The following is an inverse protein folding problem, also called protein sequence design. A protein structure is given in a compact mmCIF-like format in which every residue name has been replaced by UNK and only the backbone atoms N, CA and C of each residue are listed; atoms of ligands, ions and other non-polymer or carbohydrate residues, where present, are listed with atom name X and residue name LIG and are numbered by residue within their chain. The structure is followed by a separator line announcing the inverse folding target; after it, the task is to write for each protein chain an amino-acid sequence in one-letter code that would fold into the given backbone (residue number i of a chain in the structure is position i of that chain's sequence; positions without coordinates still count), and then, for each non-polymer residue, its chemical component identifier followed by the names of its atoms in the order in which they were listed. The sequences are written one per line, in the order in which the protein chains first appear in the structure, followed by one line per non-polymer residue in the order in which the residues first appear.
data_IF_750212151510
#
_entry.id   IF_750212151510
#
_cell.length_a   1.000
_cell.length_b   1.000
_cell.length_c   1.000
_cell.angle_alpha   90.00
_cell.angle_beta   90.00
_cell.angle_gamma   90.00
#
_symmetry.space_group_name_H-M   'P 1'
#
loop_
_entity.id
_entity.type
_entity.pdbx_description
1 polymer ?
#
# COMPACT_ATOMS: atom_id res chain seq x y z
N UNK A 1 28.45 24.67 -50.20
CA UNK A 1 28.92 23.83 -49.11
C UNK A 1 28.24 23.30 -47.80
N UNK A 2 28.76 24.74 -47.42
CA UNK A 2 27.90 25.18 -45.78
C UNK A 2 26.29 25.48 -45.73
N UNK A 3 26.02 25.27 -46.55
CA UNK A 3 24.28 24.95 -47.11
C UNK A 3 23.36 23.55 -47.31
N UNK A 4 24.64 23.21 -47.81
CA UNK A 4 23.86 21.99 -48.12
C UNK A 4 24.06 20.65 -46.83
N UNK A 5 24.90 20.93 -45.96
CA UNK A 5 25.23 20.86 -44.72
C UNK A 5 24.39 20.69 -43.84
N UNK A 6 23.87 22.01 -43.59
CA UNK A 6 22.38 22.64 -42.42
C UNK A 6 21.13 22.02 -43.12
N UNK A 7 21.14 21.28 -44.22
CA UNK A 7 19.75 20.73 -44.69
C UNK A 7 20.00 19.48 -44.28
N UNK A 8 21.38 18.85 -44.10
CA UNK A 8 21.61 17.68 -43.58
C UNK A 8 21.04 17.15 -42.38
N UNK A 9 21.13 18.09 -41.51
CA UNK A 9 21.09 18.32 -40.16
C UNK A 9 19.80 18.37 -39.84
N UNK A 10 18.85 19.11 -40.85
CA UNK A 10 17.35 19.10 -40.35
C UNK A 10 16.62 17.73 -41.15
N UNK A 11 16.87 16.89 -41.56
CA UNK A 11 16.43 15.65 -41.65
C UNK A 11 17.44 14.87 -40.77
N UNK A 12 17.07 15.00 -39.62
CA UNK A 12 17.03 14.28 -38.34
C UNK A 12 15.50 13.23 -37.95
N UNK A 13 15.40 12.24 -38.24
CA UNK A 13 14.36 10.87 -38.32
C UNK A 13 13.28 12.04 -37.68
N UNK A 14 12.10 12.06 -38.36
CA UNK A 14 10.60 12.56 -37.44
C UNK A 14 10.35 11.46 -36.73
N UNK A 15 11.06 9.83 -36.92
CA UNK A 15 10.68 8.81 -36.31
C UNK A 15 11.62 8.87 -34.94
N UNK A 16 12.99 9.44 -34.45
CA UNK A 16 13.38 10.07 -33.25
C UNK A 16 12.81 10.72 -32.15
N UNK A 17 12.17 11.72 -33.08
CA UNK A 17 11.52 12.92 -31.70
C UNK A 17 10.37 12.13 -31.63
N UNK A 18 9.57 11.52 -32.56
CA UNK A 18 8.20 10.49 -31.59
C UNK A 18 8.31 9.48 -30.48
N UNK A 19 9.73 8.75 -31.06
CA UNK A 19 10.41 7.96 -29.89
C UNK A 19 10.96 8.70 -28.69
N UNK A 20 11.50 9.78 -28.73
CA UNK A 20 11.87 10.52 -27.27
C UNK A 20 10.74 11.10 -26.87
N UNK A 21 9.60 11.38 -27.27
CA UNK A 21 8.10 11.84 -26.74
C UNK A 21 7.39 10.63 -26.02
N UNK A 22 7.51 10.03 -26.34
CA UNK A 22 6.75 8.57 -25.52
C UNK A 22 7.64 7.71 -24.56
N UNK A 23 9.22 8.15 -24.19
CA UNK A 23 9.99 7.42 -23.57
C UNK A 23 9.33 7.68 -21.64
N UNK A 24 8.45 6.63 -21.31
CA UNK A 24 7.95 6.85 -20.16
C UNK A 24 9.77 6.77 -19.02
N UNK A 25 9.88 7.83 -18.08
CA UNK A 25 10.69 7.67 -17.32
C UNK A 25 11.09 6.21 -16.77
N UNK A 26 11.73 5.95 -16.94
CA UNK A 26 12.05 4.42 -16.55
C UNK A 26 12.37 4.01 -14.92
N UNK A 27 12.64 5.39 -13.69
CA UNK A 27 12.09 5.27 -13.20
C UNK A 27 10.75 5.17 -12.43
N UNK A 28 9.56 6.04 -13.11
CA UNK A 28 8.02 5.71 -13.27
C UNK A 28 7.07 4.27 -13.31
N UNK A 29 8.32 3.47 -14.18
CA UNK A 29 8.25 1.96 -14.79
C UNK A 29 8.72 1.15 -13.61
N UNK A 30 9.84 2.03 -12.81
CA UNK A 30 10.11 0.59 -11.48
C UNK A 30 9.34 0.91 -10.55
N UNK A 31 8.55 2.21 -10.48
CA UNK A 31 8.03 2.68 -9.26
C UNK A 31 6.49 1.64 -9.64
N UNK A 32 5.97 1.87 -10.87
CA UNK A 32 4.36 1.09 -10.79
C UNK A 32 4.91 -0.17 -11.01
N UNK A 33 6.27 -1.16 -11.36
CA UNK A 33 5.88 -2.42 -11.18
C UNK A 33 6.23 -2.92 -9.69
N UNK A 34 6.89 -1.86 -8.84
CA UNK A 34 6.75 -2.21 -7.60
C UNK A 34 5.55 -2.37 -6.43
N UNK A 35 5.03 -1.09 -6.91
CA UNK A 35 3.62 -1.15 -6.32
C UNK A 35 2.40 -2.04 -7.05
N UNK A 36 2.16 -2.63 -7.82
CA UNK A 36 1.90 -3.74 -8.85
C UNK A 36 2.07 -4.64 -7.54
N UNK A 37 3.26 -5.04 -7.42
CA UNK A 37 3.66 -6.09 -6.96
C UNK A 37 2.95 -6.39 -5.78
N UNK A 38 3.47 -5.27 -4.93
CA UNK A 38 2.67 -4.68 -3.31
C UNK A 38 1.18 -4.87 -3.39
N UNK A 39 0.43 -4.48 -4.15
CA UNK A 39 -1.31 -3.81 -4.68
C UNK A 39 -1.42 -4.79 -4.68
N UNK A 40 -0.79 -5.94 -5.91
CA UNK A 40 -1.16 -7.22 -6.71
C UNK A 40 -1.00 -8.25 -5.08
N UNK A 41 -0.30 -8.31 -4.45
CA UNK A 41 -0.22 -9.43 -2.76
C UNK A 41 -1.04 -8.88 -2.08
N UNK A 42 -0.86 -7.41 -1.60
CA UNK A 42 -2.26 -7.17 -0.88
C UNK A 42 -3.71 -7.47 -1.49
N UNK A 43 -3.92 -6.96 -2.76
CA UNK A 43 -5.45 -7.47 -3.02
C UNK A 43 -5.61 -9.41 -2.62
N UNK A 44 -4.27 -10.17 -3.23
CA UNK A 44 -4.72 -11.56 -3.44
C UNK A 44 -4.75 -11.95 -1.69
N UNK A 45 -3.69 -11.48 -0.99
CA UNK A 45 -3.72 -11.48 0.64
C UNK A 45 -5.30 -11.33 0.97
N UNK A 46 -5.80 -10.36 1.25
CA UNK A 46 -7.01 -9.66 1.36
C UNK A 46 -8.20 -10.46 0.71
N UNK A 47 -8.56 -10.96 -0.25
CA UNK A 47 -8.93 -11.85 -1.18
C UNK A 47 -9.31 -13.35 -0.25
N UNK A 48 -8.20 -13.64 -0.27
CA UNK A 48 -7.86 -14.60 0.62
C UNK A 48 -8.45 -14.45 1.93
N UNK A 49 -8.09 -13.44 2.50
CA UNK A 49 -8.43 -13.45 4.17
C UNK A 49 -10.22 -13.60 4.21
N UNK A 50 -10.81 -13.32 2.79
CA UNK A 50 -12.25 -12.64 3.14
C UNK A 50 -12.73 -14.30 3.12
N UNK A 51 -12.13 -15.04 2.19
CA UNK A 51 -12.37 -16.31 2.04
C UNK A 51 -12.28 -17.36 3.11
N UNK A 52 -11.07 -17.04 3.80
CA UNK A 52 -10.69 -17.67 4.60
C UNK A 52 -11.74 -17.08 6.50
N UNK A 53 -11.89 -16.11 6.48
CA UNK A 53 -12.65 -15.48 7.48
C UNK A 53 -14.25 -16.08 7.76
N UNK A 54 -14.48 -16.72 6.57
CA UNK A 54 -15.53 -17.49 6.98
C UNK A 54 -15.57 -19.32 7.31
N UNK A 55 -14.46 -19.66 7.48
CA UNK A 55 -13.87 -20.98 7.83
C UNK A 55 -13.34 -20.91 9.05
N UNK A 56 -12.36 -20.09 8.96
CA UNK A 56 -12.07 -20.46 10.42
C UNK A 56 -12.42 -19.79 12.10
N UNK A 57 -12.60 -20.32 12.36
CA UNK A 57 -12.95 -20.24 13.91
C UNK A 57 -11.84 -19.28 14.46
N UNK A 58 -12.20 -18.05 14.81
CA UNK A 58 -11.69 -16.95 15.33
C UNK A 58 -11.50 -17.61 16.73
N UNK A 59 -11.98 -18.31 17.63
CA UNK A 59 -11.44 -19.21 18.91
C UNK A 59 -9.80 -19.33 18.53
N UNK A 60 -9.67 -20.50 17.55
CA UNK A 60 -8.52 -21.08 17.65
C UNK A 60 -7.38 -20.14 17.59
N UNK A 61 -7.36 -19.01 16.43
CA UNK A 61 -6.75 -17.79 16.43
C UNK A 61 -5.96 -17.10 17.39
N UNK A 62 -6.86 -16.91 18.64
CA UNK A 62 -7.16 -16.19 19.48
C UNK A 62 -6.36 -16.89 20.58
N UNK A 63 -6.95 -17.89 21.08
CA UNK A 63 -5.98 -19.23 21.54
C UNK A 63 -4.41 -19.34 21.53
N UNK A 64 -3.86 -19.28 20.10
CA UNK A 64 -2.72 -19.09 19.84
C UNK A 64 -2.06 -18.18 20.13
N UNK A 65 -2.37 -16.92 19.84
CA UNK A 65 -2.15 -15.53 20.21
C UNK A 65 -2.05 -15.51 21.46
N UNK A 66 -3.09 -15.77 22.62
CA UNK A 66 -3.13 -15.61 23.74
C UNK A 66 -2.02 -16.46 24.61
N UNK A 67 -1.77 -17.92 24.24
CA UNK A 67 -0.65 -18.71 24.38
C UNK A 67 0.66 -17.75 24.49
N UNK A 68 0.74 -17.28 23.01
CA UNK A 68 2.26 -16.92 22.75
C UNK A 68 2.46 -15.56 23.60
N UNK A 69 1.63 -14.92 23.74
CA UNK A 69 1.48 -13.78 24.47
C UNK A 69 1.35 -13.55 25.87
N UNK A 70 0.93 -14.60 26.33
CA UNK A 70 1.47 -15.64 28.06
C UNK A 70 2.61 -15.70 28.39
N UNK A 71 3.23 -16.70 27.36
CA UNK A 71 4.44 -16.83 27.54
C UNK A 71 5.42 -15.23 27.62
N UNK A 72 5.13 -14.61 27.00
CA UNK A 72 6.28 -13.38 26.74
C UNK A 72 5.74 -12.52 28.01
N UNK A 73 4.89 -12.71 28.58
CA UNK A 73 4.27 -11.96 29.66
C UNK A 73 4.92 -12.40 31.48
N UNK A 74 5.45 -13.77 31.31
CA UNK A 74 6.20 -14.28 32.32
C UNK A 74 7.80 -14.33 32.42
N UNK A 75 8.29 -13.66 31.26
CA UNK A 75 9.40 -12.92 31.10
C UNK A 75 10.01 -11.69 31.50
N UNK A 76 8.77 -10.60 31.80
CA UNK A 76 9.32 -9.46 31.78
C UNK A 76 8.62 -8.73 33.08
N UNK A 77 9.75 -8.08 34.07
CA UNK A 77 8.93 -7.87 35.18
C UNK A 77 8.75 -6.26 35.51
N UNK A 78 8.25 -5.53 33.66
CA UNK A 78 8.13 -4.43 34.12
C UNK A 78 6.47 -4.41 33.72
N UNK A 79 5.73 -3.33 34.88
CA UNK A 79 4.28 -3.28 34.27
C UNK A 79 3.57 -2.60 33.10
N UNK A 80 4.70 -2.14 32.36
CA UNK A 80 4.81 -1.43 31.34
C UNK A 80 4.71 -2.13 29.90
N UNK A 81 5.31 -3.42 30.38
CA UNK A 81 5.33 -4.36 29.26
C UNK A 81 3.80 -5.16 29.52
N UNK A 82 3.30 -5.39 30.59
CA UNK A 82 1.71 -6.22 31.08
C UNK A 82 0.67 -5.12 30.35
N UNK A 83 0.78 -3.58 30.50
CA UNK A 83 -0.10 -2.58 29.39
C UNK A 83 0.11 -2.95 28.36
N UNK A 84 0.95 -2.76 27.63
CA UNK A 84 1.28 -2.99 26.51
C UNK A 84 0.39 -4.44 25.64
N UNK A 85 0.78 -5.74 26.31
CA UNK A 85 0.38 -7.15 26.04
C UNK A 85 -1.38 -7.01 26.21
N UNK A 86 -1.60 -6.40 27.31
CA UNK A 86 -3.40 -6.43 27.59
C UNK A 86 -3.63 -5.66 26.24
N UNK A 87 -3.19 -4.37 26.09
CA UNK A 87 -3.72 -3.50 25.02
C UNK A 87 -3.45 -3.97 23.96
N UNK A 88 -2.64 -4.89 23.68
CA UNK A 88 -2.56 -5.73 22.30
C UNK A 88 -3.64 -6.86 22.12
N UNK A 89 -3.73 -7.58 23.12
CA UNK A 89 -4.82 -8.39 22.85
C UNK A 89 -6.58 -7.96 22.97
N UNK A 90 -6.54 -6.77 23.25
CA UNK A 90 -7.75 -5.95 23.43
C UNK A 90 -8.06 -5.68 21.71
N UNK A 91 -6.54 -5.16 21.08
CA UNK A 91 -6.96 -4.82 19.44
C UNK A 91 -6.65 -6.05 18.97
N UNK A 92 -6.49 -7.40 19.39
CA UNK A 92 -6.36 -8.50 18.22
C UNK A 92 -7.89 -8.95 18.43
N UNK A 93 -8.57 -9.17 19.55
CA UNK A 93 -9.83 -9.30 19.77
C UNK A 93 -11.01 -8.63 19.52
N UNK A 94 -11.18 -7.30 19.00
CA UNK A 94 -11.47 -6.55 18.26
C UNK A 94 -11.37 -6.75 16.70
N UNK A 95 -10.15 -6.50 16.37
CA UNK A 95 -9.76 -6.81 15.04
C UNK A 95 -10.15 -8.24 14.22
N UNK A 96 -10.20 -9.59 15.49
CA UNK A 96 -11.00 -10.82 14.88
C UNK A 96 -12.35 -10.71 15.01
N UNK A 97 -13.00 -10.09 15.81
CA UNK A 97 -14.45 -10.20 16.04
C UNK A 97 -14.83 -9.15 14.45
N UNK A 98 -14.49 -8.11 13.66
CA UNK A 98 -14.64 -7.65 12.55
C UNK A 98 -13.64 -7.98 11.63
N UNK A 99 -13.15 -9.23 11.70
CA UNK A 99 -12.11 -9.49 10.80
C UNK A 99 -12.45 -9.77 9.34
N UNK A 100 -13.91 -9.70 9.14
CA UNK A 100 -14.68 -10.20 7.85
C UNK A 100 -15.03 -8.72 6.92
N UNK A 101 -15.47 -7.71 8.30
CA UNK A 101 -15.66 -6.44 7.55
C UNK A 101 -14.04 -5.44 7.06
N UNK A 102 -13.20 -6.10 8.27
CA UNK A 102 -12.02 -5.43 7.93
C UNK A 102 -11.27 -5.90 6.66
N UNK A 103 -11.65 -6.83 6.42
CA UNK A 103 -11.11 -7.95 5.19
C UNK A 103 -11.60 -7.24 3.82
N UNK A 104 -13.18 -7.29 3.92
CA UNK A 104 -13.77 -6.67 2.84
C UNK A 104 -13.46 -5.58 2.48
N UNK A 105 -13.55 -4.08 3.46
CA UNK A 105 -13.07 -2.31 3.41
C UNK A 105 -11.54 -2.87 2.56
N UNK A 106 -10.65 -3.64 3.28
CA UNK A 106 -9.27 -3.72 2.51
C UNK A 106 -9.62 -3.70 0.69
N UNK A 107 -9.80 -5.26 0.93
CA UNK A 107 -9.39 -5.83 -0.48
C UNK A 107 -10.41 -4.90 -1.06
N UNK A 108 -11.57 -3.93 -1.02
CA UNK A 108 -12.04 -2.69 -1.89
C UNK A 108 -11.33 -1.81 -1.93
N UNK A 109 -10.62 -1.43 -0.86
CA UNK A 109 -9.13 -0.17 -1.24
C UNK A 109 -8.12 -0.60 -2.05
N UNK A 110 -7.54 -1.64 -1.90
CA UNK A 110 -6.64 -2.45 -2.40
C UNK A 110 -7.12 -2.43 -4.15
N UNK A 111 -8.20 -2.94 -4.51
CA UNK A 111 -8.10 -3.00 -5.64
C UNK A 111 -8.72 -1.55 -6.03
N UNK A 112 -9.18 -0.59 -5.24
CA UNK A 112 -8.76 1.08 -5.82
C UNK A 112 -7.67 1.25 -6.16
N UNK A 113 -6.34 0.87 -4.76
CA UNK A 113 -5.26 1.26 -5.17
C UNK A 113 -4.35 0.80 -6.24
N UNK A 114 -5.04 -0.61 -7.10
CA UNK A 114 -4.40 -1.63 -8.19
C UNK A 114 -4.80 -0.30 -9.23
N UNK A 115 -6.29 -0.65 -9.22
CA UNK A 115 -6.64 0.35 -10.55
C UNK A 115 -6.14 2.10 -10.33
N UNK A 116 -5.32 2.72 -9.75
CA UNK A 116 -5.04 3.95 -9.44
C UNK A 116 -3.51 3.62 -10.18
N UNK A 117 -2.28 2.32 -9.86
CA UNK A 117 -1.48 2.22 -10.47
C UNK A 117 -1.83 2.13 -12.19
N UNK A 118 -2.53 1.57 -12.09
CA UNK A 118 -2.93 1.32 -13.38
C UNK A 118 -3.09 2.49 -14.17
N UNK A 119 -3.88 3.37 -13.68
CA UNK A 119 -4.38 4.60 -14.14
C UNK A 119 -2.27 5.49 -14.64
N UNK A 120 -2.03 5.42 -13.32
CA UNK A 120 -0.75 5.85 -13.59
C UNK A 120 0.08 5.24 -14.63
N UNK A 121 0.26 4.03 -14.41
CA UNK A 121 0.96 3.26 -15.81
C UNK A 121 0.64 3.78 -17.04
N UNK A 122 -0.87 4.44 -17.44
CA UNK A 122 -1.19 5.00 -18.44
C UNK A 122 -0.18 6.06 -18.76
N UNK A 123 0.12 7.04 -17.71
CA UNK A 123 0.00 8.36 -16.94
C UNK A 123 -0.52 9.50 -17.14
N UNK A 124 -1.47 8.88 -16.51
CA UNK A 124 -3.16 9.52 -16.54
C UNK A 124 -3.26 10.33 -14.20
N UNK A 125 -2.78 11.36 -14.70
CA UNK A 125 -3.24 12.43 -13.17
C UNK A 125 -4.31 11.88 -12.22
N UNK A 126 -4.98 11.38 -12.72
CA UNK A 126 -6.41 11.04 -12.22
C UNK A 126 -6.02 9.27 -11.26
N UNK A 127 -5.23 8.70 -11.52
CA UNK A 127 -4.67 6.73 -10.95
C UNK A 127 -3.74 7.70 -9.58
N UNK A 128 -3.04 8.65 -9.62
CA UNK A 128 -2.27 9.81 -8.69
C UNK A 128 -3.50 9.67 -7.15
N UNK A 129 -4.53 10.30 -7.40
CA UNK A 129 -5.80 10.81 -6.57
C UNK A 129 -6.28 10.51 -6.05
N UNK A 130 -6.74 8.42 -6.68
CA UNK A 130 -7.27 7.34 -6.67
C UNK A 130 -6.23 6.67 -5.37
N UNK A 131 -5.14 5.87 -6.09
CA UNK A 131 -4.07 5.85 -4.95
C UNK A 131 -3.38 6.53 -4.04
N UNK A 132 -3.89 7.95 -3.85
CA UNK A 132 -3.49 8.64 -2.52
C UNK A 132 -4.37 8.49 -1.22
N UNK A 133 -5.60 8.32 -2.34
CA UNK A 133 -7.35 8.22 -1.24
C UNK A 133 -6.49 6.78 -0.49
N UNK A 134 -6.55 5.68 -1.42
CA UNK A 134 -7.15 4.41 -1.14
C UNK A 134 -5.97 4.39 0.05
N UNK A 135 -4.61 4.25 -0.21
CA UNK A 135 -3.58 4.93 0.50
C UNK A 135 -3.96 5.23 2.34
N UNK A 136 -4.35 6.90 2.05
CA UNK A 136 -4.75 7.34 3.70
C UNK A 136 -6.05 6.41 4.03
N UNK A 137 -7.39 5.99 3.64
CA UNK A 137 -8.65 5.40 3.85
C UNK A 137 -8.04 4.27 4.48
N UNK A 138 -7.42 3.28 3.54
CA UNK A 138 -6.38 1.95 4.25
C UNK A 138 -5.81 1.95 5.67
N UNK A 139 -5.01 3.41 5.76
CA UNK A 139 -4.48 3.82 7.37
C UNK A 139 -5.23 4.03 8.12
N UNK A 140 -6.55 4.24 8.32
CA UNK A 140 -7.51 4.57 9.05
C UNK A 140 -8.22 3.28 9.08
N UNK A 141 -8.35 2.35 8.64
CA UNK A 141 -9.05 1.20 8.93
C UNK A 141 -8.89 0.53 10.10
N UNK A 142 -7.68 0.01 10.07
CA UNK A 142 -7.50 -0.61 11.36
C UNK A 142 -7.75 0.31 12.94
N UNK A 143 -7.40 1.50 13.10
CA UNK A 143 -7.70 2.06 14.14
C UNK A 143 -9.36 2.08 14.70
N UNK A 144 -9.44 2.48 13.22
CA UNK A 144 -11.28 2.78 13.49
C UNK A 144 -12.09 0.98 13.89
N UNK A 145 -10.96 0.24 13.66
CA UNK A 145 -12.10 -0.93 14.24
C UNK A 145 -11.32 -1.72 15.94
N UNK A 146 -10.42 -1.31 15.92
CA UNK A 146 -9.39 -1.92 16.73
C UNK A 146 -9.29 -1.30 18.01
N UNK A 147 -9.42 0.23 17.78
CA UNK A 147 -9.09 1.48 18.53
C UNK A 147 -7.66 1.88 18.74
N UNK A 148 -7.20 2.86 19.40
CA UNK A 148 -6.24 3.74 19.27
C UNK A 148 -5.17 3.13 20.66
N UNK A 149 -4.37 2.19 20.31
CA UNK A 149 -3.87 1.08 20.71
C UNK A 149 -2.13 1.79 20.47
N UNK A 150 -1.25 1.43 21.47
CA UNK A 150 0.50 1.56 21.45
C UNK A 150 1.13 0.84 19.82
N UNK A 151 0.50 -0.24 19.99
CA UNK A 151 0.53 -1.41 18.68
C UNK A 151 -0.14 -0.82 17.41
N UNK A 152 -1.30 -0.51 17.61
CA UNK A 152 -2.19 -0.08 16.14
C UNK A 152 -1.16 1.41 15.92
N UNK A 153 -1.19 2.18 16.25
CA UNK A 153 -0.89 3.38 16.19
C UNK A 153 0.89 3.60 16.04
N UNK A 154 2.21 2.41 16.75
CA UNK A 154 3.00 1.86 15.38
C UNK A 154 2.98 1.31 14.39
N UNK A 155 1.83 0.32 14.33
CA UNK A 155 2.23 -0.16 12.70
C UNK A 155 1.16 1.03 12.09
N UNK A 156 0.52 2.11 12.31
CA UNK A 156 -0.44 2.98 11.55
C UNK A 156 1.11 4.07 11.26
N UNK A 157 1.90 4.28 11.73
CA UNK A 157 3.18 5.59 11.73
C UNK A 157 4.17 4.27 10.60
N UNK A 158 4.36 3.35 11.19
CA UNK A 158 5.41 2.24 10.32
C UNK A 158 4.80 2.13 8.83
N UNK A 159 3.48 2.05 8.69
CA UNK A 159 2.17 2.15 7.10
C UNK A 159 2.41 3.67 6.44
N UNK A 160 2.34 4.26 7.47
CA UNK A 160 2.43 5.95 7.14
C UNK A 160 3.58 6.28 6.30
N UNK A 161 4.82 6.19 7.04
CA UNK A 161 5.58 5.91 6.09
C UNK A 161 6.42 5.30 5.37
N UNK A 162 5.99 4.53 4.68
CA UNK A 162 6.13 3.80 3.27
C UNK A 162 5.03 4.66 2.28
N UNK A 163 3.60 4.56 2.93
CA UNK A 163 2.76 5.50 2.03
C UNK A 163 3.08 7.05 1.57
N UNK A 164 3.92 7.51 2.57
CA UNK A 164 3.79 8.39 2.25
C UNK A 164 5.67 8.99 1.59
N UNK A 165 6.33 7.81 1.31
CA UNK A 165 7.67 8.03 0.48
C UNK A 165 6.73 7.76 -1.06
N UNK A 166 6.30 6.78 -1.16
CA UNK A 166 5.41 6.35 -2.09
C UNK A 166 4.69 7.54 -3.16
N UNK A 167 3.93 7.91 -1.87
CA UNK A 167 3.33 9.34 -2.56
C UNK A 167 3.71 10.35 -2.98
N UNK A 168 5.61 10.75 -2.28
CA UNK A 168 5.99 11.69 -2.46
C UNK A 168 6.72 11.40 -4.17
N UNK A 169 7.17 10.11 -4.04
CA UNK A 169 7.94 9.27 -5.31
C UNK A 169 6.97 9.72 -6.93
N UNK A 170 5.86 9.68 -6.41
CA UNK A 170 4.56 9.46 -7.51
C UNK A 170 4.90 10.70 -7.95
N UNK A 171 4.44 11.98 -7.01
CA UNK A 171 4.67 13.08 -7.20
C UNK A 171 5.15 14.35 -7.57
N UNK A 172 6.83 13.38 -7.32
CA UNK A 172 7.68 14.06 -8.83
C UNK A 172 7.09 13.45 -10.00
N UNK A 173 7.08 12.47 -10.06
CA UNK A 173 6.70 12.34 -11.36
C UNK A 173 4.91 12.22 -12.41
N UNK A 174 4.72 13.60 -11.72
CA UNK A 174 3.54 14.07 -11.98
C UNK A 174 3.50 14.71 -12.95
N UNK A 175 4.46 15.57 -13.27
CA UNK A 175 5.15 16.49 -14.31
C UNK A 175 5.00 15.69 -15.64
N UNK A 176 5.69 14.38 -15.47
CA UNK A 176 5.26 13.72 -16.82
C UNK A 176 3.93 13.17 -17.60
N UNK A 177 2.61 13.03 -16.39
CA UNK A 177 1.32 12.43 -16.69
C UNK A 177 0.62 13.72 -16.85
N UNK A 178 -0.39 13.36 -17.75
CA UNK A 178 -1.18 14.12 -18.29
C UNK A 178 -2.70 13.82 -17.79
#
# INVERSE_FOLDING_TARGET
IECEQTELKNMENPFEEQQNQFQRPTFLLVLCILTFIGSGWGTLSNLFSVFTAGLTDSSMQMEHYSSMLNGMDQGGDSAVLSDILRSTMASLQATFVHAKEIAVINLVLSVISLLGAILMFQLRRIGFYFYTAAQILMLFVLPYFAGFNFMVLAGMLFSAIFAVIFIVMYALNLKYMR
#
